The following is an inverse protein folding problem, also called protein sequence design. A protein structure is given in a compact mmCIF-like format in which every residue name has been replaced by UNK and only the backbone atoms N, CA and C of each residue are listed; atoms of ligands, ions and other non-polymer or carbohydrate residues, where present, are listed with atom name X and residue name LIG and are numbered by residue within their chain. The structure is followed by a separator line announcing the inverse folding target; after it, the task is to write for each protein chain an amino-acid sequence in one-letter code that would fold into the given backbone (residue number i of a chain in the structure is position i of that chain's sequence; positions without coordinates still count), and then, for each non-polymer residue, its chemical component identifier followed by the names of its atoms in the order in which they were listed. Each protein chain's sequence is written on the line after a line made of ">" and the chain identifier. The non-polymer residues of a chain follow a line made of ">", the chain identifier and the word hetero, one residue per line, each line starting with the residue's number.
data_IF_569393503982
#
_entry.id   IF_569393503982
#
_cell.length_a   1.000
_cell.length_b   1.000
_cell.length_c   1.000
_cell.angle_alpha   90.00
_cell.angle_beta   90.00
_cell.angle_gamma   90.00
#
_symmetry.space_group_name_H-M   'P 1'
#
loop_
_entity.id
_entity.type
_entity.pdbx_description
1 polymer ?
#
# COMPACT_ATOMS: atom_id res chain seq x y z
N UNK A 1 -6.25 11.30 2.48
CA UNK A 1 -5.69 11.18 3.13
C UNK A 1 -5.00 12.41 4.17
N UNK A 2 -4.93 11.53 5.47
CA UNK A 2 -4.14 11.70 6.41
C UNK A 2 -4.54 13.37 6.98
N UNK A 3 -5.49 13.57 7.21
CA UNK A 3 -5.98 14.64 7.63
C UNK A 3 -5.80 16.28 7.09
N UNK A 4 -4.78 16.24 6.03
CA UNK A 4 -4.27 17.16 5.23
C UNK A 4 -5.72 17.90 4.45
N UNK A 5 -6.07 19.06 4.52
CA UNK A 5 -7.02 19.23 3.61
C UNK A 5 -6.23 19.70 2.18
N UNK A 6 -6.92 19.78 0.94
CA UNK A 6 -6.41 19.81 -0.25
C UNK A 6 -6.99 21.07 -0.64
N UNK A 7 -6.44 21.74 -1.52
CA UNK A 7 -7.08 22.94 -2.07
C UNK A 7 -7.88 22.59 -3.56
N UNK A 8 -8.66 22.83 -3.98
CA UNK A 8 -8.77 23.00 -5.41
C UNK A 8 -8.06 23.62 -6.42
N UNK A 9 -8.23 23.23 -7.45
CA UNK A 9 -7.32 24.60 -8.54
C UNK A 9 -8.01 24.55 -9.86
N UNK A 10 -8.17 26.47 -9.60
CA UNK A 10 -8.89 26.42 -10.75
C UNK A 10 -7.99 26.98 -11.89
N UNK A 11 -8.23 25.75 -13.29
CA UNK A 11 -7.35 25.88 -14.75
C UNK A 11 -7.64 27.29 -15.44
N UNK A 12 -8.73 27.43 -15.34
CA UNK A 12 -8.98 28.98 -16.22
C UNK A 12 -7.83 29.90 -15.86
N UNK A 13 -7.93 30.23 -14.46
CA UNK A 13 -7.24 31.48 -14.44
C UNK A 13 -5.58 30.70 -13.76
N UNK A 14 -5.54 29.34 -13.27
CA UNK A 14 -4.21 28.65 -13.07
C UNK A 14 -3.94 29.39 -11.64
N UNK A 15 -4.63 29.36 -11.10
CA UNK A 15 -4.77 30.10 -9.46
C UNK A 15 -5.24 28.83 -8.29
N UNK A 16 -4.64 28.32 -6.81
CA UNK A 16 -5.21 27.60 -5.82
C UNK A 16 -6.73 28.10 -5.38
N UNK A 17 -7.33 27.55 -5.39
CA UNK A 17 -8.75 27.78 -4.68
C UNK A 17 -8.74 27.59 -3.26
N UNK A 18 -9.96 27.71 -3.01
CA UNK A 18 -10.23 27.54 -1.45
C UNK A 18 -10.29 25.82 -1.24
N UNK A 19 -10.15 25.15 -0.15
CA UNK A 19 -10.28 23.81 0.49
C UNK A 19 -11.48 22.95 -0.16
N UNK A 20 -10.98 21.98 -0.70
CA UNK A 20 -12.41 21.10 -0.61
C UNK A 20 -12.80 21.16 0.50
N UNK A 21 -14.45 20.96 0.57
CA UNK A 21 -15.06 20.49 1.21
C UNK A 21 -15.29 18.35 1.59
N UNK A 22 -14.52 17.61 2.16
CA UNK A 22 -14.34 16.70 2.09
C UNK A 22 -15.60 15.76 2.66
N UNK A 23 -16.57 16.20 3.33
CA UNK A 23 -17.77 15.40 3.47
C UNK A 23 -18.90 15.83 2.34
N UNK A 24 -18.67 17.06 1.33
CA UNK A 24 -19.36 17.31 0.46
C UNK A 24 -18.85 17.30 -0.99
N UNK A 25 -17.89 16.24 -1.22
CA UNK A 25 -17.87 16.30 -2.64
C UNK A 25 -18.59 16.12 -3.53
N UNK A 26 -18.45 17.26 -4.46
CA UNK A 26 -18.83 17.27 -5.99
C UNK A 26 -18.25 17.00 -6.90
N UNK A 27 -18.48 16.25 -7.58
CA UNK A 27 -17.84 16.17 -9.78
C UNK A 27 -19.00 17.07 -10.35
N UNK A 28 -18.44 18.35 -10.54
CA UNK A 28 -19.08 18.74 -11.33
C UNK A 28 -18.13 19.09 -12.86
N UNK A 29 -17.13 18.33 -12.96
CA UNK A 29 -16.74 18.15 -14.07
C UNK A 29 -17.40 18.06 -15.52
N UNK A 30 -17.49 18.83 -16.97
CA UNK A 30 -18.25 18.96 -17.57
C UNK A 30 -18.47 17.52 -18.39
N UNK A 31 -17.01 16.38 -18.16
CA UNK A 31 -17.23 15.11 -18.79
C UNK A 31 -17.70 13.74 -17.92
N UNK A 32 -18.34 14.61 -16.53
CA UNK A 32 -18.89 13.90 -15.91
C UNK A 32 -20.49 13.07 -16.55
N UNK A 33 -20.75 11.91 -16.55
CA UNK A 33 -21.63 11.30 -16.75
C UNK A 33 -22.67 10.37 -15.37
N UNK A 34 -21.95 10.78 -14.60
CA UNK A 34 -22.58 9.60 -13.34
C UNK A 34 -23.01 10.95 -12.41
N UNK A 35 -23.18 10.60 -10.86
CA UNK A 35 -23.80 11.26 -10.14
C UNK A 35 -22.40 12.61 -9.86
N UNK A 36 -23.34 14.02 -9.58
CA UNK A 36 -22.54 14.80 -9.09
C UNK A 36 -22.40 15.12 -7.39
N UNK A 37 -23.35 14.55 -6.76
CA UNK A 37 -23.16 14.42 -5.72
C UNK A 37 -22.44 12.37 -5.40
N UNK A 38 -21.01 12.98 -4.98
CA UNK A 38 -20.68 11.65 -4.58
C UNK A 38 -20.30 11.46 -3.12
N UNK A 39 -19.90 10.52 -2.65
CA UNK A 39 -19.41 9.69 -0.84
C UNK A 39 -18.28 10.95 -0.37
N UNK A 40 -18.56 11.41 0.85
CA UNK A 40 -17.55 11.63 1.65
C UNK A 40 -15.99 11.36 1.62
N UNK A 41 -14.95 11.50 1.55
CA UNK A 41 -13.60 11.23 1.12
C UNK A 41 -13.31 10.42 2.49
N UNK A 42 -12.80 8.86 2.59
CA UNK A 42 -12.29 8.31 3.59
C UNK A 42 -10.70 8.75 3.73
N UNK A 43 -10.26 8.69 4.88
CA UNK A 43 -8.83 8.73 4.95
C UNK A 43 -8.02 7.69 4.66
N UNK A 44 -6.50 7.97 4.58
CA UNK A 44 -5.58 6.87 4.42
C UNK A 44 -5.92 5.70 5.21
N UNK A 45 -5.92 4.61 5.28
CA UNK A 45 -5.72 3.71 6.08
C UNK A 45 -4.36 3.53 7.05
N UNK A 46 -3.46 3.08 6.23
CA UNK A 46 -1.97 3.48 6.31
C UNK A 46 -1.31 4.58 5.15
N UNK A 47 -0.47 5.65 5.92
CA UNK A 47 0.18 6.47 5.95
C UNK A 47 1.32 7.11 6.18
N UNK A 48 2.19 7.65 5.63
CA UNK A 48 3.68 7.50 6.06
C UNK A 48 4.36 9.16 4.97
N UNK A 49 4.99 9.95 5.90
CA UNK A 49 6.22 11.19 5.06
C UNK A 49 7.46 10.49 4.17
N UNK A 50 7.65 11.51 3.90
CA UNK A 50 9.06 11.52 3.57
C UNK A 50 9.88 11.00 4.34
N UNK A 51 9.92 11.92 5.56
CA UNK A 51 10.58 11.81 6.39
C UNK A 51 10.57 10.78 7.28
N UNK A 52 10.93 10.41 8.55
CA UNK A 52 10.48 8.96 9.63
C UNK A 52 9.26 9.41 9.87
N UNK A 53 8.52 8.31 10.10
CA UNK A 53 6.82 8.87 10.91
C UNK A 53 7.26 8.47 12.18
N UNK A 54 6.18 9.63 13.13
CA UNK A 54 6.57 9.11 14.54
C UNK A 54 5.17 7.79 14.46
N UNK A 55 4.28 7.97 13.76
CA UNK A 55 3.19 7.16 13.85
C UNK A 55 3.27 5.72 13.40
N UNK A 56 3.89 5.41 12.22
CA UNK A 56 4.47 4.70 11.69
C UNK A 56 5.78 4.41 11.73
N UNK A 57 6.56 4.00 12.89
CA UNK A 57 8.33 3.61 13.10
C UNK A 57 9.02 3.15 11.58
N UNK A 58 8.15 1.87 11.71
CA UNK A 58 8.64 0.98 10.68
C UNK A 58 8.76 1.42 9.60
N UNK A 59 8.27 2.12 8.91
CA UNK A 59 8.25 2.76 7.62
C UNK A 59 9.33 3.30 7.28
N UNK A 60 10.05 3.95 8.01
CA UNK A 60 11.41 4.68 8.14
C UNK A 60 11.19 6.22 6.92
N UNK A 61 12.30 6.74 6.85
CA UNK A 61 12.08 7.75 5.67
C UNK A 61 12.70 6.97 4.39
N UNK A 62 12.45 8.13 3.48
CA UNK A 62 12.84 7.82 1.93
C UNK A 62 11.57 8.91 1.04
N UNK A 63 11.61 7.42 -0.25
CA UNK A 63 10.81 7.82 -1.54
C UNK A 63 9.84 6.88 -0.63
N UNK A 64 8.73 7.57 -1.52
CA UNK A 64 7.18 7.23 -1.09
C UNK A 64 6.52 6.12 -2.72
N UNK A 65 6.42 5.01 -2.89
CA UNK A 65 6.00 4.24 -3.86
C UNK A 65 5.27 3.16 -3.28
N UNK A 66 3.86 3.60 -2.31
CA UNK A 66 3.56 2.92 -1.32
C UNK A 66 2.75 1.50 -2.13
N UNK A 67 2.67 0.21 -1.84
CA UNK A 67 1.68 -0.82 -3.01
C UNK A 67 0.78 -1.66 -1.82
N UNK A 68 -0.01 -2.18 -1.72
CA UNK A 68 -0.73 -3.06 -1.73
C UNK A 68 -0.83 -4.30 -1.90
N UNK A 69 -0.57 -5.38 -1.27
CA UNK A 69 -0.33 -6.52 -1.54
C UNK A 69 -1.98 -7.17 -1.70
N UNK A 70 -1.85 -8.90 -1.51
CA UNK A 70 -2.74 -10.05 -1.40
C UNK A 70 -2.98 -9.48 -0.13
N UNK A 71 -4.46 -9.65 0.62
CA UNK A 71 -4.66 -11.01 1.79
C UNK A 71 -4.51 -12.30 1.46
N UNK A 72 -3.99 -12.90 2.71
CA UNK A 72 -3.78 -14.25 2.92
C UNK A 72 -4.93 -14.79 3.14
N UNK A 73 -5.69 -15.92 2.33
CA UNK A 73 -6.38 -16.80 3.10
C UNK A 73 -5.72 -18.30 3.48
N UNK A 74 -6.00 -18.66 4.29
CA UNK A 74 -5.68 -20.33 5.82
C UNK A 74 -6.31 -21.03 4.61
N UNK A 75 -6.13 -22.22 3.70
CA UNK A 75 -6.83 -23.25 3.12
C UNK A 75 -6.28 -24.67 3.52
N UNK A 76 -5.90 -24.39 4.72
CA UNK A 76 -5.25 -26.16 5.57
C UNK A 76 -3.79 -26.36 4.74
N UNK A 77 -3.53 -25.42 4.20
CA UNK A 77 -1.79 -25.41 3.87
C UNK A 77 -1.06 -24.10 3.24
N UNK A 78 0.61 -24.41 3.41
CA UNK A 78 0.69 -23.18 2.61
C UNK A 78 1.19 -22.48 4.11
N UNK A 79 1.22 -20.76 4.13
CA UNK A 79 1.63 -20.33 5.47
C UNK A 79 0.52 -20.69 6.64
N UNK A 80 1.11 -20.62 7.82
CA UNK A 80 0.31 -20.89 9.06
C UNK A 80 -0.91 -20.20 9.11
N UNK A 81 -1.84 -20.73 9.76
CA UNK A 81 -2.77 -20.12 10.52
C UNK A 81 -2.77 -18.57 11.01
N UNK A 82 -1.41 -18.43 11.53
CA UNK A 82 -1.33 -17.07 12.11
C UNK A 82 -1.20 -15.62 10.89
N UNK A 83 -1.34 -16.15 10.22
CA UNK A 83 -0.94 -15.47 8.59
C UNK A 83 -2.45 -15.03 8.00
N UNK A 84 -3.72 -15.98 8.74
CA UNK A 84 -5.00 -15.71 8.63
C UNK A 84 -5.30 -14.23 8.10
N UNK A 85 -6.25 -13.62 6.96
CA UNK A 85 -6.72 -12.15 7.16
C UNK A 85 -5.33 -11.09 7.20
N UNK A 86 -4.21 -11.75 7.22
CA UNK A 86 -2.89 -10.44 6.91
C UNK A 86 -2.97 -10.01 5.45
N UNK A 87 -3.19 -8.82 5.67
CA UNK A 87 -2.94 -7.61 4.61
C UNK A 87 -1.23 -8.18 4.85
N UNK A 88 -0.95 -7.97 3.22
CA UNK A 88 0.50 -7.67 2.32
C UNK A 88 0.74 -6.52 2.20
N UNK A 89 1.55 -5.59 2.26
CA UNK A 89 1.74 -4.16 1.86
C UNK A 89 3.33 -4.34 1.49
N UNK A 90 3.37 -3.19 0.40
CA UNK A 90 4.82 -3.40 0.11
C UNK A 90 5.72 -2.02 -0.34
N UNK A 91 6.84 -1.89 -0.50
CA UNK A 91 7.01 -0.20 -1.15
C UNK A 91 8.57 -0.17 -1.87
N UNK A 92 8.56 -0.02 -2.85
CA UNK A 92 8.88 0.06 -4.41
C UNK A 92 10.41 1.07 -3.59
N UNK A 93 10.17 1.90 -3.08
CA UNK A 93 11.70 2.62 -3.17
C UNK A 93 12.14 2.67 -1.90
N UNK A 94 11.75 1.60 -0.67
CA UNK A 94 12.27 1.91 0.61
C UNK A 94 12.70 0.17 1.03
N UNK A 95 12.39 -0.67 -0.24
CA UNK A 95 12.34 -2.33 -0.19
C UNK A 95 12.23 -3.11 0.92
N UNK A 96 10.98 -2.88 1.61
CA UNK A 96 10.71 -4.02 2.40
C UNK A 96 9.02 -4.17 1.76
N UNK A 97 8.54 -5.12 1.93
CA UNK A 97 7.25 -5.68 2.38
C UNK A 97 6.89 -5.82 4.03
N UNK A 98 5.62 -5.41 4.22
CA UNK A 98 4.96 -5.55 5.82
C UNK A 98 3.97 -6.60 5.55
N UNK A 99 3.60 -7.12 7.11
CA UNK A 99 2.31 -8.13 7.45
C UNK A 99 1.44 -7.17 8.06
N UNK A 100 0.16 -6.89 8.14
CA UNK A 100 -0.60 -6.24 8.45
C UNK A 100 -1.55 -6.92 8.91
N UNK A 101 -1.82 -6.62 10.49
CA UNK A 101 -2.94 -7.33 11.12
C UNK A 101 -4.07 -6.86 11.48
N UNK A 102 -5.16 -7.38 10.90
CA UNK A 102 -6.47 -6.39 10.85
C UNK A 102 -7.14 -7.06 12.17
N UNK A 103 -8.21 -6.40 13.16
CA UNK A 103 -8.97 -6.66 13.83
C UNK A 103 -10.36 -7.27 12.98
N UNK A 104 -11.34 -7.65 13.96
CA UNK A 104 -12.71 -8.14 12.99
C UNK A 104 -13.38 -6.80 12.43
N UNK A 105 -12.94 -5.79 12.78
CA UNK A 105 -13.71 -4.39 11.86
C UNK A 105 -12.89 -4.03 11.09
N UNK A 106 -11.46 -4.66 9.99
CA UNK A 106 -10.27 -4.25 9.84
C UNK A 106 -9.87 -2.99 9.76
N UNK A 107 -9.72 -2.51 11.45
CA UNK A 107 -8.62 -2.37 11.77
C UNK A 107 -7.22 -2.34 12.28
N UNK A 108 -6.42 -1.63 11.75
CA UNK A 108 -4.99 -2.00 11.92
C UNK A 108 -4.72 -2.60 13.52
N UNK A 109 -4.86 -3.71 13.83
CA UNK A 109 -3.95 -4.11 15.17
C UNK A 109 -2.19 -3.96 15.22
N UNK A 110 -1.59 -4.73 14.09
CA UNK A 110 -0.03 -4.57 14.13
C UNK A 110 0.34 -4.21 12.82
N UNK A 111 1.42 -4.01 12.92
CA UNK A 111 2.33 -4.46 11.63
C UNK A 111 3.96 -4.53 12.01
N UNK A 112 3.98 -6.18 11.46
CA UNK A 112 5.10 -6.27 11.38
C UNK A 112 6.34 -6.36 9.77
N UNK A 113 7.68 -6.31 9.85
CA UNK A 113 8.33 -6.77 9.39
C UNK A 113 8.32 -8.70 8.41
N UNK A 114 7.77 -8.49 7.28
CA UNK A 114 7.95 -9.95 6.87
C UNK A 114 9.29 -9.64 6.33
N UNK A 115 9.75 -11.10 6.71
CA UNK A 115 11.37 -11.78 6.86
C UNK A 115 12.24 -10.75 6.46
N UNK A 116 12.26 -10.55 8.09
CA UNK A 116 13.50 -8.84 7.97
C UNK A 116 14.60 -9.76 7.69
N UNK A 117 15.21 -10.78 7.77
CA UNK A 117 16.71 -10.92 7.27
C UNK A 117 16.53 -11.47 5.57
N UNK A 118 15.79 -10.78 5.08
CA UNK A 118 15.57 -11.21 3.58
C UNK A 118 15.23 -9.41 2.97
N UNK A 119 16.48 -9.13 1.67
CA UNK A 119 16.64 -8.40 1.19
C UNK A 119 15.20 -8.71 -0.08
N UNK A 120 14.47 -7.61 0.04
CA UNK A 120 13.51 -7.09 -1.07
C UNK A 120 14.18 -6.38 -2.02
N UNK A 121 14.03 -6.56 -3.37
CA UNK A 121 14.90 -5.52 -4.38
C UNK A 121 13.81 -4.65 -5.11
N UNK A 122 13.34 -3.58 -4.52
CA UNK A 122 12.17 -2.82 -4.85
C UNK A 122 10.72 -3.62 -5.51
N UNK A 123 10.10 -4.41 -4.53
CA UNK A 123 9.11 -5.28 -5.08
C UNK A 123 7.91 -4.06 -5.73
N UNK A 124 7.54 -5.30 -6.77
CA UNK A 124 6.46 -4.49 -7.80
C UNK A 124 5.01 -4.89 -7.82
N UNK A 125 4.39 -6.39 -7.24
CA UNK A 125 4.28 -7.03 -7.46
C UNK A 125 4.06 -8.76 -6.33
N UNK A 126 2.84 -9.12 -5.92
CA UNK A 126 2.62 -9.68 -4.98
C UNK A 126 1.09 -10.45 -4.98
N UNK A 127 1.51 -12.05 -5.15
CA UNK A 127 0.67 -13.21 -5.42
C UNK A 127 1.09 -14.09 -4.71
N UNK A 128 -0.18 -14.69 -3.88
CA UNK A 128 -0.25 -16.48 -3.34
C UNK A 128 -0.81 -17.42 -4.47
N UNK A 129 -0.39 -18.17 -4.97
CA UNK A 129 -0.58 -19.32 -5.24
C UNK A 129 -2.09 -19.95 -4.94
N UNK A 130 -2.15 -20.98 -5.42
CA UNK A 130 -3.24 -22.45 -4.88
C UNK A 130 -2.91 -22.69 -3.15
N UNK A 131 -1.74 -22.86 -3.76
CA UNK A 131 -0.99 -23.83 -2.68
C UNK A 131 -0.49 -23.29 -1.38
N UNK A 132 -0.67 -21.61 -1.48
CA UNK A 132 -0.47 -20.69 0.00
C UNK A 132 1.24 -20.51 -0.50
N UNK A 133 1.61 -20.58 -1.57
CA UNK A 133 2.78 -20.03 -1.28
C UNK A 133 2.64 -18.82 -1.77
N UNK A 134 3.79 -17.48 -1.57
CA UNK A 134 3.81 -15.94 -1.90
C UNK A 134 5.03 -16.02 -3.02
N UNK A 135 4.65 -15.23 -4.02
CA UNK A 135 5.60 -15.14 -5.39
C UNK A 135 5.34 -13.56 -5.24
N UNK A 136 6.70 -12.92 -5.12
CA UNK A 136 6.60 -11.53 -5.58
C UNK A 136 7.92 -11.41 -6.53
N UNK A 137 7.16 -9.89 -7.07
CA UNK A 137 7.83 -9.88 -8.83
C UNK A 137 8.91 -8.75 -8.22
N UNK A 138 10.05 -8.79 -8.13
CA UNK A 138 11.17 -7.55 -7.91
C UNK A 138 11.91 -7.01 -8.99
N UNK A 139 11.90 -5.68 -9.07
CA UNK A 139 12.62 -4.88 -10.21
C UNK A 139 14.09 -4.91 -10.17
N UNK A 140 14.44 -5.31 -9.07
CA UNK A 140 16.02 -5.21 -8.66
C UNK A 140 16.70 -4.00 -8.64
N UNK A 141 17.81 -3.61 -7.69
CA UNK A 141 18.49 -2.60 -7.20
C UNK A 141 18.95 -1.43 -8.06
N UNK A 142 18.78 -1.28 -9.21
CA UNK A 142 18.86 0.05 -10.14
C UNK A 142 17.73 0.34 -11.14
N UNK A 143 17.42 1.45 -11.58
CA UNK A 143 17.06 2.08 -13.05
C UNK A 143 16.76 1.64 -13.75
N UNK A 144 18.68 1.45 -14.14
CA UNK A 144 18.88 0.92 -15.68
C UNK A 144 20.18 -0.11 -15.46
N UNK A 145 20.54 -1.33 -16.60
CA UNK A 145 21.63 -2.11 -16.71
C UNK A 145 22.01 -3.32 -15.32
N UNK A 146 21.14 -3.78 -15.05
CA UNK A 146 21.29 -4.70 -13.89
C UNK A 146 20.33 -5.64 -14.43
N UNK A 147 20.71 -7.10 -14.45
CA UNK A 147 19.89 -7.98 -14.77
C UNK A 147 19.88 -8.79 -13.31
N UNK A 148 19.43 -8.36 -12.15
CA UNK A 148 18.96 -8.51 -11.11
C UNK A 148 17.33 -8.45 -10.84
N UNK A 149 16.35 -8.25 -11.83
CA UNK A 149 15.05 -8.65 -11.87
C UNK A 149 14.84 -9.79 -11.56
N UNK A 150 13.89 -10.54 -10.40
CA UNK A 150 13.50 -11.56 -10.44
C UNK A 150 11.89 -12.35 -9.83
N UNK A 151 11.80 -13.26 -10.00
CA UNK A 151 10.86 -13.63 -9.42
C UNK A 151 11.06 -14.55 -7.76
N UNK A 152 10.88 -14.39 -6.81
CA UNK A 152 11.14 -14.71 -5.74
C UNK A 152 9.42 -15.46 -5.12
N UNK A 153 9.75 -16.77 -5.21
CA UNK A 153 9.02 -17.81 -4.41
C UNK A 153 9.22 -17.99 -3.19
N UNK A 154 8.13 -17.49 -1.99
CA UNK A 154 8.33 -18.10 -0.19
C UNK A 154 7.18 -19.06 -0.25
N UNK A 155 7.74 -20.20 0.24
CA UNK A 155 6.41 -21.45 0.81
C UNK A 155 7.54 -21.37 2.19
N UNK A 156 6.25 -21.70 3.40
CA UNK A 156 6.56 -22.19 4.26
C UNK A 156 6.87 -23.30 4.30
N UNK A 157 7.63 -24.55 5.29
CA UNK A 157 8.30 -25.33 5.42
C UNK A 157 8.33 -25.99 6.66
N UNK A 158 6.73 -26.67 7.14
CA UNK A 158 6.48 -27.27 8.60
C UNK A 158 7.89 -28.12 8.78
#
# INVERSE_FOLDING_TARGET
>A
ANNKPYRSYDFENKISSDYFDCENLKNSSINNTGSIDIPAANEAFIWYPYSQSEEFPLFSGGGRSAMAGPVYHYKGQGFPEYYENVLFIYEWSRFWVREVHLDSNNEVLHINDFLPNEDFLRPVDMVFDDQGNLYILEYGQSWYGYEDSKISKISYKQ
#
